data_IF_828351965078
#
_entry.id   IF_828351965078
#
_cell.length_a   1.000
_cell.length_b   1.000
_cell.length_c   1.000
_cell.angle_alpha   90.00
_cell.angle_beta   90.00
_cell.angle_gamma   90.00
#
_symmetry.space_group_name_H-M   'P 1'
#
loop_
_entity.id
_entity.type
_entity.pdbx_description
1 polymer ?
#
# COMPACT_ATOMS: atom_id res chain seq x y z
N UNK A 1 -78.43 -15.09 -41.84
CA UNK A 1 -78.70 -16.42 -42.13
C UNK A 1 -78.03 -17.16 -43.28
N UNK A 2 -76.85 -17.86 -43.39
CA UNK A 2 -76.48 -18.87 -42.84
C UNK A 2 -74.74 -19.57 -42.33
N UNK A 3 -75.00 -19.88 -41.31
CA UNK A 3 -73.17 -20.82 -41.03
C UNK A 3 -72.66 -21.47 -42.06
N UNK A 4 -71.70 -21.91 -42.06
CA UNK A 4 -70.84 -23.19 -41.98
C UNK A 4 -69.72 -23.30 -42.81
N UNK A 5 -68.74 -22.70 -42.16
CA UNK A 5 -66.98 -23.66 -42.70
C UNK A 5 -66.83 -24.07 -42.02
N UNK A 6 -66.49 -25.40 -41.72
CA UNK A 6 -65.72 -26.26 -41.98
C UNK A 6 -64.39 -26.29 -40.92
N UNK A 7 -64.45 -26.71 -40.02
CA UNK A 7 -63.23 -26.90 -38.82
C UNK A 7 -62.64 -28.43 -39.50
N UNK A 8 -60.80 -28.90 -39.59
CA UNK A 8 -60.56 -30.14 -39.62
C UNK A 8 -59.88 -30.10 -38.02
N UNK A 9 -60.35 -31.62 -37.59
CA UNK A 9 -59.61 -32.95 -37.06
C UNK A 9 -58.18 -32.27 -36.75
N UNK A 10 -57.53 -32.19 -35.77
CA UNK A 10 -56.70 -33.34 -35.00
C UNK A 10 -55.02 -33.17 -34.85
N UNK A 11 -54.36 -33.22 -34.57
CA UNK A 11 -53.30 -34.12 -33.68
C UNK A 11 -52.55 -33.20 -32.17
N UNK A 12 -52.83 -33.46 -31.07
CA UNK A 12 -51.78 -34.31 -30.48
C UNK A 12 -50.47 -34.25 -30.18
N UNK A 13 -50.19 -33.85 -29.12
CA UNK A 13 -48.85 -33.64 -28.23
C UNK A 13 -49.12 -33.17 -27.33
N UNK A 14 -48.06 -33.44 -26.14
CA UNK A 14 -48.27 -33.38 -24.54
C UNK A 14 -47.60 -32.11 -24.46
N UNK A 15 -48.11 -31.50 -23.49
CA UNK A 15 -47.29 -30.49 -23.10
C UNK A 15 -46.34 -30.79 -21.41
N UNK A 16 -44.96 -30.98 -21.72
CA UNK A 16 -43.86 -30.00 -21.83
C UNK A 16 -43.07 -30.28 -20.35
N UNK A 17 -42.42 -30.52 -20.77
CA UNK A 17 -41.05 -30.77 -19.59
C UNK A 17 -40.74 -29.01 -19.06
N UNK A 18 -40.57 -28.81 -17.64
CA UNK A 18 -40.48 -27.62 -17.01
C UNK A 18 -39.15 -26.91 -17.89
N UNK A 19 -39.70 -26.13 -18.69
CA UNK A 19 -39.13 -24.71 -19.00
C UNK A 19 -39.37 -23.88 -18.32
N UNK A 20 -38.42 -23.11 -17.50
CA UNK A 20 -38.83 -21.82 -16.56
C UNK A 20 -39.26 -20.72 -16.99
N UNK A 21 -40.23 -20.63 -17.49
CA UNK A 21 -41.29 -19.59 -17.73
C UNK A 21 -40.39 -17.90 -17.95
N UNK A 22 -40.22 -17.40 -18.86
CA UNK A 22 -39.41 -15.89 -18.94
C UNK A 22 -39.61 -15.04 -17.66
N UNK A 23 -40.77 -15.13 -17.42
CA UNK A 23 -41.08 -14.16 -15.86
C UNK A 23 -40.50 -14.25 -15.02
N UNK A 24 -39.71 -15.60 -14.70
CA UNK A 24 -38.79 -15.52 -13.36
C UNK A 24 -37.19 -15.12 -13.88
N UNK A 25 -36.34 -14.53 -14.79
CA UNK A 25 -35.12 -14.54 -15.73
C UNK A 25 -35.71 -12.56 -15.37
N UNK A 26 -37.03 -12.34 -16.04
CA UNK A 26 -37.02 -10.82 -16.08
C UNK A 26 -36.81 -10.54 -14.28
N UNK A 27 -37.68 -11.30 -13.61
CA UNK A 27 -37.81 -10.73 -11.88
C UNK A 27 -36.15 -10.62 -11.38
N UNK A 28 -35.18 -10.88 -11.71
CA UNK A 28 -33.60 -10.83 -11.58
C UNK A 28 -33.43 -9.92 -11.96
N UNK A 29 -32.92 -9.67 -13.31
CA UNK A 29 -32.28 -8.24 -13.78
C UNK A 29 -33.44 -7.24 -12.96
N UNK A 30 -34.18 -6.91 -13.28
CA UNK A 30 -34.56 -5.60 -12.55
C UNK A 30 -34.34 -5.45 -10.70
N UNK A 31 -33.60 -6.33 -10.31
CA UNK A 31 -33.04 -5.98 -8.89
C UNK A 31 -31.63 -5.11 -9.14
N UNK A 32 -30.98 -5.20 -10.67
CA UNK A 32 -29.44 -4.50 -10.34
C UNK A 32 -29.90 -3.32 -11.29
N UNK A 33 -30.74 -2.53 -11.35
CA UNK A 33 -31.75 -1.62 -11.87
C UNK A 33 -32.08 -0.61 -10.65
N UNK A 34 -32.09 -0.75 -9.21
CA UNK A 34 -32.75 0.10 -8.39
C UNK A 34 -31.52 1.27 -7.90
N UNK A 35 -31.79 2.70 -8.01
CA UNK A 35 -30.55 3.22 -7.75
C UNK A 35 -30.21 3.09 -6.70
N UNK A 36 -30.56 3.03 -5.58
CA UNK A 36 -30.59 2.56 -4.17
C UNK A 36 -29.60 1.11 -3.90
N UNK A 37 -29.83 0.00 -4.88
CA UNK A 37 -28.71 -0.83 -4.77
C UNK A 37 -27.69 -0.44 -5.15
N UNK A 38 -27.56 -0.05 -6.29
CA UNK A 38 -26.69 0.30 -7.51
C UNK A 38 -25.26 1.32 -6.53
N UNK A 39 -25.91 2.32 -5.61
CA UNK A 39 -25.71 2.32 -4.97
C UNK A 39 -24.84 2.24 -3.80
N UNK A 40 -25.20 1.01 -3.14
CA UNK A 40 -24.88 0.50 -1.82
C UNK A 40 -23.74 -0.66 -2.51
N UNK A 41 -24.02 -1.32 -3.91
CA UNK A 41 -22.83 -2.42 -4.56
C UNK A 41 -21.94 -1.06 -5.33
N UNK A 42 -21.96 -0.02 -5.70
CA UNK A 42 -21.62 0.80 -5.82
C UNK A 42 -20.78 1.97 -5.19
N UNK A 43 -21.14 1.70 -3.93
CA UNK A 43 -20.31 2.30 -2.79
C UNK A 43 -18.71 2.17 -3.14
N UNK A 44 -18.08 2.98 -4.09
CA UNK A 44 -16.82 2.83 -3.74
C UNK A 44 -16.37 3.53 -2.49
N UNK A 45 -15.32 3.02 -1.94
CA UNK A 45 -15.05 3.67 -0.38
C UNK A 45 -14.85 4.53 -0.51
N UNK A 46 -15.52 5.68 -0.80
CA UNK A 46 -15.28 6.90 -0.85
C UNK A 46 -15.13 7.49 0.66
N UNK A 47 -14.16 7.19 0.94
CA UNK A 47 -13.30 7.87 1.65
C UNK A 47 -12.58 9.41 1.35
N UNK A 48 -13.31 10.42 1.56
CA UNK A 48 -13.42 11.67 0.97
C UNK A 48 -11.49 11.85 0.87
N UNK A 49 -11.05 12.04 -0.08
CA UNK A 49 -9.62 12.54 -0.29
C UNK A 49 -9.06 13.39 1.04
N UNK A 50 -10.38 14.26 0.95
CA UNK A 50 -10.04 15.12 2.32
C UNK A 50 -9.78 14.48 3.84
N UNK A 51 -10.80 13.40 4.00
CA UNK A 51 -10.17 12.74 5.57
C UNK A 51 -9.35 11.91 5.40
N UNK A 52 -8.80 11.54 4.39
CA UNK A 52 -7.67 10.42 4.49
C UNK A 52 -6.59 11.08 4.67
N UNK A 53 -6.19 12.44 4.04
CA UNK A 53 -5.04 13.49 4.08
C UNK A 53 -4.85 13.56 5.64
N UNK A 54 -6.50 14.28 5.91
CA UNK A 54 -6.07 14.20 7.42
C UNK A 54 -5.67 14.33 8.30
N UNK A 55 -6.33 12.34 8.05
CA UNK A 55 -6.00 11.52 9.07
C UNK A 55 -4.55 11.12 8.84
N UNK A 56 -4.52 11.11 7.50
CA UNK A 56 -2.48 11.06 7.44
C UNK A 56 -1.98 11.75 7.88
N UNK A 57 -2.21 13.09 7.36
CA UNK A 57 -1.41 14.55 8.33
C UNK A 57 -0.90 14.11 10.30
N UNK A 58 -2.48 14.11 10.30
CA UNK A 58 -2.42 13.87 12.00
C UNK A 58 -1.91 12.40 12.63
N UNK A 59 -1.78 11.58 11.68
CA UNK A 59 -0.62 10.49 11.98
C UNK A 59 0.25 10.77 12.00
N UNK A 60 1.23 11.34 11.22
CA UNK A 60 2.42 11.73 10.38
C UNK A 60 3.10 12.55 11.71
N UNK A 61 2.28 13.13 12.36
CA UNK A 61 3.14 14.39 13.53
C UNK A 61 2.74 13.65 14.53
N UNK A 62 1.81 12.68 15.10
CA UNK A 62 2.14 11.69 16.14
C UNK A 62 3.25 10.92 16.05
N UNK A 63 3.45 10.19 15.06
CA UNK A 63 4.38 9.21 15.06
C UNK A 63 5.67 10.08 15.44
N UNK A 64 5.67 11.10 14.32
CA UNK A 64 7.36 12.31 14.64
C UNK A 64 7.37 12.56 16.16
N UNK A 65 6.40 12.76 17.19
CA UNK A 65 6.49 12.88 18.18
C UNK A 65 6.83 11.94 19.17
N UNK A 66 5.95 10.83 18.76
CA UNK A 66 6.85 9.27 19.60
C UNK A 66 8.11 8.85 19.08
N UNK A 67 8.24 8.89 18.10
CA UNK A 67 9.58 8.45 18.00
C UNK A 67 10.55 9.73 18.56
N UNK A 68 10.58 11.14 18.31
CA UNK A 68 11.35 12.04 19.53
C UNK A 68 11.58 11.52 20.41
N UNK A 69 10.43 11.00 21.25
CA UNK A 69 10.18 10.73 23.04
C UNK A 69 11.32 9.47 22.97
N UNK A 70 10.91 8.83 21.64
CA UNK A 70 11.69 6.70 21.57
C UNK A 70 13.30 7.80 22.05
N UNK A 71 13.55 8.40 20.67
CA UNK A 71 15.05 8.53 20.83
C UNK A 71 15.59 9.18 22.17
N UNK A 72 14.91 10.39 22.36
CA UNK A 72 15.01 11.02 23.97
C UNK A 72 15.62 10.26 25.17
N UNK A 73 14.59 9.23 24.80
CA UNK A 73 14.71 7.84 26.08
C UNK A 73 16.04 7.47 26.03
N UNK A 74 16.17 6.78 24.40
CA UNK A 74 17.15 6.06 24.37
C UNK A 74 18.58 6.55 24.97
N UNK A 75 19.04 7.96 24.25
CA UNK A 75 20.42 8.67 24.76
C UNK A 75 19.98 8.79 26.14
N UNK A 76 18.76 8.79 27.25
CA UNK A 76 18.69 9.33 28.55
C UNK A 76 19.22 7.35 29.03
N UNK A 77 18.91 6.62 28.01
CA UNK A 77 19.47 5.19 28.83
C UNK A 77 20.72 4.34 28.33
N UNK A 78 21.21 4.81 26.95
CA UNK A 78 22.22 4.52 26.80
C UNK A 78 23.22 5.02 26.75
N UNK A 79 23.10 6.37 27.08
CA UNK A 79 24.36 7.62 27.39
C UNK A 79 25.14 8.33 25.55
N UNK A 80 24.78 9.28 25.63
CA UNK A 80 25.60 9.72 24.73
C UNK A 80 26.23 9.20 23.48
N UNK A 81 27.81 8.83 24.73
CA UNK A 81 28.98 7.76 23.99
C UNK A 81 28.65 6.40 23.23
N UNK A 82 27.76 5.93 24.02
CA UNK A 82 27.79 4.35 23.88
C UNK A 82 26.27 4.62 22.29
N UNK A 83 25.60 5.90 22.44
CA UNK A 83 24.69 5.78 21.12
C UNK A 83 25.06 6.11 20.18
N UNK A 84 26.80 6.69 19.96
CA UNK A 84 27.28 7.19 18.76
C UNK A 84 28.05 5.95 18.34
N UNK A 85 28.06 4.60 18.77
CA UNK A 85 29.03 3.66 18.53
C UNK A 85 28.17 2.97 17.85
N UNK A 86 26.51 2.89 17.99
CA UNK A 86 25.91 2.21 17.61
C UNK A 86 25.44 2.81 16.39
N UNK A 87 25.62 2.54 15.38
CA UNK A 87 25.49 3.30 13.64
C UNK A 87 24.15 2.67 13.62
N UNK A 88 23.81 1.80 13.82
CA UNK A 88 21.88 1.92 13.97
C UNK A 88 21.65 2.93 14.71
N UNK A 89 21.68 3.26 15.82
CA UNK A 89 21.21 3.83 16.78
C UNK A 89 21.57 5.28 16.30
N UNK A 90 22.36 5.50 15.94
CA UNK A 90 22.37 6.79 15.12
C UNK A 90 21.69 7.57 13.80
N UNK A 91 21.84 6.08 13.26
CA UNK A 91 20.75 6.32 11.90
C UNK A 91 19.28 6.44 12.40
N UNK A 92 19.12 5.88 13.69
CA UNK A 92 17.20 6.50 14.03
C UNK A 92 17.59 8.12 14.43
N UNK A 93 18.15 8.29 14.90
CA UNK A 93 18.25 10.04 15.29
C UNK A 93 18.68 10.57 14.37
N UNK A 94 19.24 10.16 13.54
CA UNK A 94 19.31 11.49 11.78
C UNK A 94 17.98 11.29 11.19
N UNK A 95 16.88 10.15 11.30
CA UNK A 95 15.84 9.83 10.35
C UNK A 95 14.51 10.90 11.27
N UNK A 96 14.78 10.85 12.95
CA UNK A 96 13.86 11.90 13.79
C UNK A 96 14.01 13.73 13.82
N UNK A 97 15.28 13.58 13.12
CA UNK A 97 15.91 14.96 13.00
C UNK A 97 15.54 15.52 11.95
N UNK A 98 15.47 14.85 10.96
CA UNK A 98 15.33 14.76 9.47
C UNK A 98 13.72 15.08 9.47
N UNK A 99 12.94 14.48 9.92
CA UNK A 99 11.08 14.20 10.23
C UNK A 99 10.70 15.86 10.83
N UNK A 100 11.66 16.14 11.66
CA UNK A 100 11.56 17.29 12.71
C UNK A 100 11.32 18.68 11.94
N UNK A 101 12.52 18.63 11.01
CA UNK A 101 13.10 19.52 10.24
C UNK A 101 12.28 19.74 9.08
N UNK A 102 11.01 18.50 8.38
CA UNK A 102 10.49 18.50 7.45
C UNK A 102 9.09 19.16 8.09
N UNK A 103 9.13 19.27 9.14
CA UNK A 103 7.56 20.04 9.62
C UNK A 103 7.93 21.23 9.93
N UNK A 104 9.00 21.87 9.82
CA UNK A 104 9.16 23.22 10.28
C UNK A 104 9.75 23.99 8.77
N UNK A 105 9.82 22.76 7.89
CA UNK A 105 10.38 23.43 6.37
C UNK A 105 9.18 23.20 5.89
N UNK A 106 7.82 23.69 6.17
CA UNK A 106 6.70 23.81 5.04
C UNK A 106 6.42 24.75 3.76
N UNK A 107 7.66 25.92 3.76
CA UNK A 107 7.19 26.98 3.19
C UNK A 107 8.43 27.29 1.78
N UNK A 108 9.20 26.29 0.97
CA UNK A 108 10.77 26.12 0.87
C UNK A 108 10.23 25.05 -0.93
N UNK A 109 11.06 25.49 -1.46
CA UNK A 109 10.98 23.73 -2.64
C UNK A 109 11.65 22.73 -2.47
N UNK A 110 12.06 22.11 -0.97
CA UNK A 110 12.44 21.23 -0.42
C UNK A 110 11.33 20.29 -0.75
N UNK A 111 10.05 20.25 -0.96
CA UNK A 111 9.04 19.40 -0.50
C UNK A 111 8.97 18.32 -1.04
N UNK A 112 9.67 17.98 -2.07
CA UNK A 112 9.80 16.74 -2.54
C UNK A 112 10.94 15.75 -2.11
N UNK A 113 12.28 16.22 -1.61
CA UNK A 113 13.12 15.41 -0.94
C UNK A 113 12.59 15.52 0.92
N UNK A 114 11.95 16.12 1.15
CA UNK A 114 11.36 16.03 2.04
C UNK A 114 9.88 14.64 2.42
N UNK A 115 9.57 14.97 1.24
CA UNK A 115 8.49 13.48 1.30
C UNK A 115 9.16 12.20 0.83
N UNK A 116 10.23 12.27 0.21
CA UNK A 116 11.29 10.92 0.04
C UNK A 116 11.73 10.31 1.33
N UNK A 117 11.76 11.75 2.13
CA UNK A 117 12.48 11.74 3.79
C UNK A 117 11.88 10.44 4.57
N UNK A 118 10.28 10.61 4.60
CA UNK A 118 9.72 10.06 4.97
C UNK A 118 9.99 8.56 4.97
N UNK A 119 9.73 8.35 4.02
CA UNK A 119 9.92 6.61 3.45
C UNK A 119 11.58 6.10 3.89
N UNK A 120 12.36 6.60 4.79
CA UNK A 120 13.33 6.40 5.68
C UNK A 120 12.86 6.21 6.68
N UNK A 121 11.49 6.34 7.17
CA UNK A 121 10.99 5.89 8.53
C UNK A 121 10.73 4.15 8.57
N UNK A 122 10.48 4.06 7.09
CA UNK A 122 10.27 2.91 6.58
C UNK A 122 11.39 1.48 7.39
N UNK A 123 12.37 2.47 7.05
CA UNK A 123 13.55 1.62 7.39
C UNK A 123 13.92 1.29 8.66
N UNK A 124 13.19 2.10 9.83
CA UNK A 124 13.15 1.59 11.54
C UNK A 124 12.22 0.56 11.48
N UNK A 125 11.34 0.14 10.26
CA UNK A 125 10.53 -1.34 10.37
C UNK A 125 11.05 -2.21 10.26
N UNK A 126 12.74 -1.97 9.25
CA UNK A 126 13.79 -3.57 9.30
C UNK A 126 14.01 -3.21 10.59
N UNK A 127 14.67 -2.33 11.23
CA UNK A 127 15.08 -2.37 12.78
C UNK A 127 14.16 -3.30 13.45
N UNK A 128 12.95 -3.14 14.09
CA UNK A 128 12.07 -3.71 14.78
C UNK A 128 12.14 -5.05 14.51
N UNK A 129 12.36 -5.42 13.63
CA UNK A 129 12.68 -6.93 12.73
C UNK A 129 14.16 -7.52 12.83
N UNK A 130 14.36 -8.25 13.96
CA UNK A 130 15.85 -8.63 14.26
C UNK A 130 16.27 -9.59 13.21
N UNK A 131 15.34 -10.60 12.26
CA UNK A 131 15.57 -11.00 11.50
C UNK A 131 16.35 -10.25 10.27
N UNK A 132 15.54 -9.33 9.93
CA UNK A 132 15.94 -8.24 8.37
C UNK A 132 17.00 -7.94 9.02
N UNK A 133 17.35 -7.19 10.26
CA UNK A 133 18.61 -6.32 10.45
C UNK A 133 19.45 -7.49 10.11
N UNK A 134 19.84 -8.95 10.43
CA UNK A 134 20.55 -9.71 10.34
C UNK A 134 20.89 -9.93 8.58
N UNK A 135 19.89 -10.29 8.36
CA UNK A 135 20.13 -10.39 6.83
C UNK A 135 20.75 -9.49 6.21
N UNK A 136 20.42 -7.90 6.17
CA UNK A 136 20.88 -7.00 5.90
C UNK A 136 22.13 -6.84 5.92
N UNK A 137 22.73 -6.68 7.03
CA UNK A 137 24.00 -6.84 7.65
C UNK A 137 24.93 -8.01 7.07
N UNK A 138 24.40 -9.62 6.69
CA UNK A 138 25.19 -10.28 6.07
C UNK A 138 25.48 -9.98 4.64
N UNK A 139 24.33 -9.51 4.21
CA UNK A 139 24.15 -9.81 2.52
C UNK A 139 25.44 -7.78 1.99
N UNK A 140 25.47 -7.32 3.13
CA UNK A 140 26.38 -6.08 2.78
C UNK A 140 27.94 -6.82 3.18
N UNK A 141 28.10 -7.76 4.22
CA UNK A 141 29.37 -8.26 4.12
C UNK A 141 29.40 -8.78 2.99
N UNK A 142 28.63 -9.46 1.88
CA UNK A 142 28.82 -10.62 1.04
C UNK A 142 29.36 -9.53 0.08
N UNK A 143 28.63 -8.55 -0.16
CA UNK A 143 28.88 -7.54 -1.08
C UNK A 143 30.06 -6.24 -1.07
N UNK A 144 30.65 -6.53 0.40
CA UNK A 144 32.25 -6.18 0.33
C UNK A 144 33.48 -6.94 -0.37
N UNK A 145 33.11 -8.60 -0.22
CA UNK A 145 33.49 -9.16 -1.00
C UNK A 145 33.45 -9.47 -2.06
N UNK A 146 32.35 -8.89 -3.01
CA UNK A 146 32.10 -8.92 -4.10
C UNK A 146 32.22 -7.66 -4.82
N UNK A 147 32.62 -6.62 -3.90
CA UNK A 147 32.85 -5.13 -4.60
C UNK A 147 34.54 -5.22 -4.70
N UNK A 148 35.60 -6.07 -3.57
CA UNK A 148 36.88 -6.66 -4.65
C UNK A 148 37.43 -6.98 -5.39
N UNK A 149 36.30 -8.38 -6.19
CA UNK A 149 36.07 -8.48 -6.93
C UNK A 149 35.47 -7.92 -8.37
N UNK A 150 34.33 -7.07 -8.21
CA UNK A 150 34.32 -5.74 -8.92
C UNK A 150 35.01 -4.63 -9.57
N UNK A 151 35.73 -4.35 -8.43
CA UNK A 151 36.84 -3.46 -8.40
C UNK A 151 38.33 -3.81 -9.68
N UNK A 152 38.41 -5.41 -9.54
CA UNK A 152 39.12 -6.03 -9.97
C UNK A 152 38.53 -5.97 -11.83
N UNK A 153 38.03 -6.28 -11.67
CA UNK A 153 37.07 -6.07 -13.06
C UNK A 153 36.88 -4.49 -13.94
N UNK A 154 36.30 -3.60 -12.74
CA UNK A 154 37.14 -2.58 -13.22
C UNK A 154 38.70 -2.02 -13.80
N UNK A 155 39.05 -2.35 -13.09
CA UNK A 155 40.87 -2.13 -13.25
C UNK A 155 40.83 -3.02 -14.90
N UNK A 156 40.49 -3.91 -14.62
CA UNK A 156 40.68 -4.92 -15.91
C UNK A 156 40.48 -3.68 -17.45
N UNK A 157 39.13 -3.55 -17.13
CA UNK A 157 38.19 -3.25 -18.20
C UNK A 157 39.31 -1.51 -18.45
N UNK A 158 39.68 -0.84 -17.27
CA UNK A 158 39.88 0.16 -17.92
C UNK A 158 41.84 -0.13 -18.47
N UNK A 159 42.71 -1.16 -18.34
CA UNK A 159 43.97 -1.35 -18.63
C UNK A 159 43.65 -1.45 -20.45
N UNK A 160 42.35 -2.25 -20.60
CA UNK A 160 41.87 -2.89 -21.87
C UNK A 160 41.33 -1.83 -22.83
N UNK A 161 41.13 -1.09 -22.61
CA UNK A 161 40.28 0.32 -22.88
C UNK A 161 41.17 0.90 -23.60
#
# INVERSE_FOLDING_TARGET
MDLDVLGPVEQMMRPDDDVPTDDEENSLDSLDDDPSLRMCIESPITISPDELTQALEMSNLIFTFLFGIEMALKILAEGCFHYISDGFNVFDGIVVLVSIMELIEDSGSGLSVLRTFRLLRILKLVRFMPALKRQLVIMLRTLDNVAVFFALLVLFIFIFR
#
